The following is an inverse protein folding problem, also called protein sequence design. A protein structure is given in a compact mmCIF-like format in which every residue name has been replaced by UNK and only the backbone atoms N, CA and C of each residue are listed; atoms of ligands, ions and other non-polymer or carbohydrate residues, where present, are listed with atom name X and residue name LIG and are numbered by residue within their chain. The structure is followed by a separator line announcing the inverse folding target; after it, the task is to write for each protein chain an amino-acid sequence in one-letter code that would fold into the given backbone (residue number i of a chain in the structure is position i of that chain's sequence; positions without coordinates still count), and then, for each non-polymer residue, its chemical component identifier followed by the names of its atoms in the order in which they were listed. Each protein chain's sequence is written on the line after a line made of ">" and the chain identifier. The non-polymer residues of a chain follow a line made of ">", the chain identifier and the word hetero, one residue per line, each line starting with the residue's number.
data_IF_404594909928
#
_entry.id   IF_404594909928
#
_cell.length_a   1.000
_cell.length_b   1.000
_cell.length_c   1.000
_cell.angle_alpha   90.00
_cell.angle_beta   90.00
_cell.angle_gamma   90.00
#
_symmetry.space_group_name_H-M   'P 1'
#
loop_
_entity.id
_entity.type
_entity.pdbx_description
1 polymer ?
#
# COMPACT_ATOMS: atom_id res chain seq x y z
N UNK A 1 -1.62 9.25 -14.68
CA UNK A 1 -1.52 7.68 -15.58
C UNK A 1 -0.09 6.91 -14.58
N UNK A 2 -0.89 6.00 -14.37
CA UNK A 2 -0.26 5.28 -13.07
C UNK A 2 1.15 4.57 -13.38
N UNK A 3 1.69 4.56 -13.26
CA UNK A 3 3.09 3.21 -13.75
C UNK A 3 3.29 2.23 -12.09
N UNK A 4 2.84 1.22 -12.35
CA UNK A 4 2.81 0.19 -11.48
C UNK A 4 4.12 -0.75 -11.72
N UNK A 5 5.10 -0.58 -10.67
CA UNK A 5 6.51 -1.38 -10.81
C UNK A 5 6.60 -2.40 -9.91
N UNK A 6 6.50 -3.51 -10.22
CA UNK A 6 7.08 -4.80 -9.31
C UNK A 6 8.66 -5.38 -9.36
N UNK A 7 8.98 -5.62 -8.65
CA UNK A 7 10.35 -5.92 -8.12
C UNK A 7 11.09 -5.49 -9.88
N UNK A 8 11.26 -4.34 -9.81
CA UNK A 8 12.01 -3.36 -10.66
C UNK A 8 11.09 -3.30 -12.17
N UNK A 9 10.32 -4.35 -12.42
CA UNK A 9 9.84 -4.00 -13.81
C UNK A 9 8.56 -3.33 -13.93
N UNK A 10 8.60 -2.20 -14.67
CA UNK A 10 7.41 -1.02 -14.73
C UNK A 10 6.42 -1.12 -16.12
N UNK A 11 5.54 -1.47 -15.27
CA UNK A 11 4.17 -1.58 -16.17
C UNK A 11 3.14 -0.17 -16.28
N UNK A 12 3.38 -0.07 -16.97
CA UNK A 12 1.97 1.58 -17.38
C UNK A 12 0.49 0.62 -17.22
N UNK A 13 0.04 1.32 -16.79
CA UNK A 13 -1.15 0.90 -16.04
C UNK A 13 -2.32 1.98 -16.40
N UNK A 14 -3.73 2.01 -16.95
CA UNK A 14 -4.74 2.59 -16.79
C UNK A 14 -5.62 2.73 -16.18
N UNK A 15 -5.31 1.53 -15.45
CA UNK A 15 -6.16 1.39 -13.73
C UNK A 15 -5.79 1.47 -12.65
N UNK A 16 -6.60 1.08 -11.53
CA UNK A 16 -6.30 1.87 -10.16
C UNK A 16 -6.42 0.60 -9.23
N UNK A 17 -6.70 -0.40 -9.47
CA UNK A 17 -6.69 -1.66 -8.82
C UNK A 17 -5.51 -3.23 -8.98
N UNK A 18 -4.89 -2.87 -8.06
CA UNK A 18 -3.74 -3.52 -8.12
C UNK A 18 -4.22 -5.10 -7.18
N UNK A 19 -4.54 -6.62 -7.68
CA UNK A 19 -4.22 -7.56 -6.58
C UNK A 19 -3.12 -8.04 -6.94
N UNK A 20 -2.43 -8.80 -5.72
CA UNK A 20 -1.59 -9.73 -5.78
C UNK A 20 -2.02 -10.92 -5.04
N UNK A 21 -2.43 -12.04 -6.03
CA UNK A 21 -2.52 -13.43 -5.43
C UNK A 21 -2.13 -14.41 -5.25
N UNK A 22 -1.20 -15.20 -4.32
CA UNK A 22 -0.18 -16.49 -5.13
C UNK A 22 0.84 -16.16 -6.08
N UNK A 23 1.37 -15.05 -5.17
CA UNK A 23 2.49 -14.68 -6.63
C UNK A 23 2.22 -13.86 -8.09
N UNK A 24 0.93 -14.01 -8.49
CA UNK A 24 0.41 -13.41 -9.53
C UNK A 24 -0.17 -12.05 -9.32
N UNK A 25 0.42 -11.20 -10.05
CA UNK A 25 -0.04 -9.76 -10.16
C UNK A 25 -1.23 -9.64 -11.26
N UNK A 26 -2.34 -9.21 -10.71
CA UNK A 26 -3.54 -8.44 -11.49
C UNK A 26 -3.41 -6.93 -11.34
N UNK A 27 -3.64 -6.74 -12.30
CA UNK A 27 -3.81 -5.44 -12.80
C UNK A 27 -4.62 -5.06 -13.72
N UNK A 28 -6.41 -4.45 -13.19
CA UNK A 28 -7.54 -4.67 -13.89
C UNK A 28 -8.02 -6.40 -14.00
N UNK A 29 -7.46 -7.13 -13.53
CA UNK A 29 -8.23 -8.72 -13.55
C UNK A 29 -7.39 -9.72 -14.66
N UNK A 30 -6.29 -8.70 -15.13
CA UNK A 30 -5.26 -9.29 -15.75
C UNK A 30 -3.78 -9.82 -15.40
N UNK A 31 -3.59 -10.86 -15.51
CA UNK A 31 -2.36 -11.56 -15.32
C UNK A 31 -1.54 -10.73 -15.46
N UNK A 32 -0.70 -9.59 -14.74
CA UNK A 32 0.56 -9.14 -15.58
C UNK A 32 2.17 -9.52 -15.38
N UNK A 33 2.38 -10.32 -14.11
CA UNK A 33 3.27 -11.16 -13.75
C UNK A 33 3.47 -12.03 -12.78
N UNK A 34 4.27 -12.83 -12.74
CA UNK A 34 4.32 -14.17 -11.69
C UNK A 34 5.61 -13.35 -10.92
N UNK A 35 5.57 -13.82 -10.12
CA UNK A 35 6.43 -13.86 -8.69
C UNK A 35 7.02 -14.33 -7.90
N UNK A 36 8.09 -15.37 -7.37
CA UNK A 36 8.72 -15.86 -6.51
C UNK A 36 9.25 -15.27 -5.53
N UNK A 37 9.41 -15.33 -4.30
CA UNK A 37 9.55 -14.60 -3.35
C UNK A 37 9.36 -13.26 -2.35
N UNK A 38 9.94 -12.56 -1.88
CA UNK A 38 9.77 -11.09 -1.64
C UNK A 38 9.16 -10.49 -2.40
N UNK A 39 7.88 -9.84 -2.30
CA UNK A 39 7.43 -8.96 -3.29
C UNK A 39 7.25 -7.67 -2.95
N UNK A 40 8.06 -6.61 -3.49
CA UNK A 40 8.30 -5.55 -3.53
C UNK A 40 7.20 -4.54 -4.74
N UNK A 41 6.32 -3.59 -4.47
CA UNK A 41 5.35 -3.01 -5.18
C UNK A 41 5.81 -1.46 -5.28
N UNK A 42 5.89 -0.81 -6.22
CA UNK A 42 5.72 0.50 -5.76
C UNK A 42 4.66 1.20 -7.36
N UNK A 43 4.27 1.94 -7.07
CA UNK A 43 2.64 2.58 -7.68
C UNK A 43 2.51 3.65 -7.52
N UNK A 44 2.88 4.49 -8.43
CA UNK A 44 3.51 5.71 -8.91
C UNK A 44 1.85 6.32 -9.49
N UNK A 45 1.05 6.98 -8.51
CA UNK A 45 0.00 7.67 -8.55
C UNK A 45 -0.90 7.12 -7.54
N UNK A 46 -2.62 7.37 -7.42
CA UNK A 46 -3.39 6.85 -6.99
C UNK A 46 -4.01 5.56 -7.06
N UNK A 47 -4.15 4.75 -5.79
CA UNK A 47 -4.98 3.88 -5.67
C UNK A 47 -5.84 3.11 -4.83
N UNK A 48 -7.15 2.14 -5.60
CA UNK A 48 -7.96 2.18 -4.76
C UNK A 48 -8.10 0.71 -3.88
N UNK A 49 -7.04 -0.37 -4.31
CA UNK A 49 -6.81 -1.45 -3.69
C UNK A 49 -5.54 -1.92 -3.90
N UNK A 50 -4.96 -2.17 -2.93
CA UNK A 50 -3.46 -3.43 -2.62
C UNK A 50 -3.99 -4.47 -1.76
N UNK A 51 -3.75 -5.62 -2.66
CA UNK A 51 -3.43 -6.95 -1.80
C UNK A 51 -2.20 -7.67 -1.87
N UNK A 52 -1.14 -7.65 -0.90
CA UNK A 52 0.41 -8.08 -1.11
C UNK A 52 0.87 -9.19 -0.06
N UNK A 53 1.26 -10.48 -0.38
CA UNK A 53 2.15 -10.73 0.93
C UNK A 53 3.56 -9.90 1.22
N UNK A 54 4.30 -8.96 0.23
CA UNK A 54 4.92 -8.13 0.67
C UNK A 54 5.18 -6.64 1.17
N UNK A 55 5.75 -5.75 0.86
CA UNK A 55 6.07 -4.66 0.72
C UNK A 55 4.81 -3.82 -0.24
N UNK A 56 4.68 -2.34 -0.01
CA UNK A 56 3.75 -1.79 -0.48
C UNK A 56 4.23 -0.38 -0.14
N UNK A 57 4.94 0.40 -1.94
CA UNK A 57 4.81 2.10 -1.99
C UNK A 57 4.00 2.32 -2.52
N UNK A 58 3.35 3.57 -2.54
CA UNK A 58 2.39 4.24 -2.99
C UNK A 58 2.92 5.82 -3.20
N UNK A 59 3.07 6.16 -4.45
CA UNK A 59 3.52 7.77 -5.05
C UNK A 59 1.73 8.34 -5.17
N UNK A 60 0.93 8.42 -4.46
CA UNK A 60 -0.08 9.10 -4.28
C UNK A 60 -1.06 8.65 -3.12
N UNK A 61 -2.42 9.15 -3.43
CA UNK A 61 -3.60 8.31 -2.35
C UNK A 61 -3.91 6.71 -2.32
N UNK A 62 -4.27 6.17 -1.19
CA UNK A 62 -4.27 5.28 -0.99
C UNK A 62 -5.89 5.01 -0.74
N UNK A 63 -7.08 4.03 -0.79
CA UNK A 63 -7.87 3.44 0.03
C UNK A 63 -7.90 2.23 0.42
N UNK A 64 -7.77 1.33 -0.08
CA UNK A 64 -7.88 -0.36 0.61
C UNK A 64 -6.00 -0.88 0.17
N UNK A 65 -5.44 -0.78 1.21
CA UNK A 65 -4.52 -1.63 1.60
C UNK A 65 -4.06 -2.77 2.51
N UNK A 66 -3.92 -3.68 1.92
CA UNK A 66 -3.70 -5.19 2.55
C UNK A 66 -2.12 -5.32 2.34
N UNK A 67 -1.05 -5.72 3.12
CA UNK A 67 0.49 -6.00 3.14
C UNK A 67 1.09 -7.21 4.16
N UNK A 68 1.52 -8.25 3.65
CA UNK A 68 2.28 -8.89 5.02
C UNK A 68 3.35 -8.36 4.73
N UNK A 69 4.02 -7.33 4.39
CA UNK A 69 4.77 -6.98 4.99
C UNK A 69 4.75 -5.29 4.95
N UNK A 70 5.24 -4.28 5.07
CA UNK A 70 5.66 -2.76 5.06
C UNK A 70 4.62 -1.86 4.08
N UNK A 71 4.04 -0.84 4.89
CA UNK A 71 3.46 -0.10 3.84
C UNK A 71 3.80 1.21 3.75
N UNK A 72 4.37 2.25 2.82
CA UNK A 72 4.69 3.19 2.64
C UNK A 72 3.63 3.84 1.71
N UNK A 73 2.62 5.04 2.24
CA UNK A 73 2.09 5.65 1.13
C UNK A 73 2.50 7.73 1.26
N UNK A 74 3.07 8.33 0.11
CA UNK A 74 3.36 9.44 -0.13
C UNK A 74 1.98 10.51 0.26
N UNK A 75 1.01 10.30 -0.33
CA UNK A 75 -0.25 11.09 0.01
C UNK A 75 -1.21 10.59 1.22
N UNK A 76 -2.55 10.71 1.13
CA UNK A 76 -3.55 10.34 2.18
C UNK A 76 -4.24 9.15 2.17
N UNK A 77 -4.59 8.81 3.50
CA UNK A 77 -5.51 7.65 3.81
C UNK A 77 -6.67 7.37 3.58
N UNK A 78 -8.00 7.28 2.85
CA UNK A 78 -8.89 7.45 2.90
C UNK A 78 -9.44 6.64 3.77
N UNK A 79 -9.02 5.55 3.04
CA UNK A 79 -9.53 3.74 3.12
C UNK A 79 -8.90 2.89 4.48
N UNK A 80 -9.10 1.90 4.27
CA UNK A 80 -8.30 0.87 5.08
C UNK A 80 -7.01 0.43 5.23
N UNK A 81 -6.02 0.48 5.92
CA UNK A 81 -4.70 -0.07 5.51
C UNK A 81 -4.21 -1.41 6.92
N UNK A 82 -3.90 -2.38 5.94
CA UNK A 82 -3.61 -3.54 7.25
C UNK A 82 -2.26 -4.09 6.91
N UNK A 83 -1.24 -3.43 7.83
CA UNK A 83 0.11 -3.94 7.72
C UNK A 83 0.71 -4.85 8.68
N UNK A 84 1.35 -5.93 8.07
CA UNK A 84 2.05 -6.98 9.41
C UNK A 84 2.97 -6.08 9.84
N UNK A 85 3.78 -5.34 8.82
CA UNK A 85 4.94 -4.58 8.98
C UNK A 85 4.62 -2.78 9.78
N UNK A 86 5.51 -2.07 9.32
CA UNK A 86 5.34 -0.55 10.11
C UNK A 86 4.45 0.04 8.50
N UNK A 87 3.63 1.08 9.11
CA UNK A 87 3.13 1.98 7.92
C UNK A 87 3.45 3.59 7.92
N UNK A 88 3.88 4.07 6.83
CA UNK A 88 4.30 5.23 6.88
C UNK A 88 3.36 5.97 6.04
N UNK A 89 2.33 7.29 6.55
CA UNK A 89 1.59 7.91 5.51
C UNK A 89 1.51 9.51 5.57
N UNK A 90 0.82 9.98 4.66
CA UNK A 90 0.25 11.72 4.59
C UNK A 90 -0.62 11.56 5.99
N UNK A 91 -1.97 12.41 5.69
CA UNK A 91 -3.00 11.97 6.59
C UNK A 91 -3.99 10.81 6.26
N UNK A 92 -4.61 10.79 7.90
CA UNK A 92 -5.27 9.35 7.56
C UNK A 92 -6.59 9.81 7.95
N UNK A 93 -7.53 10.15 7.02
CA UNK A 93 -9.28 10.37 7.35
C UNK A 93 -9.74 8.81 7.83
N UNK A 94 -9.23 7.81 7.14
CA UNK A 94 -9.57 6.31 7.46
C UNK A 94 -9.23 5.72 8.44
N UNK A 95 -8.51 4.49 8.43
CA UNK A 95 -8.23 3.42 9.40
C UNK A 95 -6.84 2.78 9.19
N UNK A 96 -6.39 2.21 9.95
CA UNK A 96 -4.83 1.63 9.62
C UNK A 96 -4.88 1.26 11.05
N UNK A 97 -4.43 -0.43 11.06
CA UNK A 97 -4.17 -1.63 11.13
C UNK A 97 -2.45 -1.98 10.78
N UNK A 98 -1.83 -1.83 11.95
CA UNK A 98 -0.05 -1.97 11.65
C UNK A 98 0.27 -3.46 13.06
N UNK A 99 0.85 -3.74 12.73
CA UNK A 99 1.62 -4.61 13.98
C UNK A 99 2.81 -4.09 14.19
N UNK A 100 2.97 -3.21 13.11
CA UNK A 100 4.48 -2.67 13.58
C UNK A 100 4.47 -1.10 14.01
N UNK A 101 4.80 0.15 13.94
CA UNK A 101 4.89 1.45 14.17
C UNK A 101 4.14 2.00 12.35
N UNK A 102 3.45 3.38 13.57
CA UNK A 102 2.75 3.94 12.33
C UNK A 102 3.32 5.21 12.01
N UNK A 103 3.95 5.64 11.37
CA UNK A 103 4.15 7.43 11.19
C UNK A 103 2.90 8.44 10.22
N UNK A 104 2.66 9.30 10.44
CA UNK A 104 1.87 9.69 9.55
C UNK A 104 1.48 11.27 9.85
N UNK A 105 0.46 11.89 9.21
CA UNK A 105 0.00 13.23 9.27
C UNK A 105 -0.83 13.25 10.44
N UNK A 106 -2.15 14.04 10.44
CA UNK A 106 -3.29 14.58 10.66
C UNK A 106 -4.14 12.99 10.57
N UNK A 107 -4.73 13.04 11.83
CA UNK A 107 -5.30 11.41 12.24
C UNK A 107 -6.34 11.99 12.38
N UNK A 108 -7.81 11.88 11.46
CA UNK A 108 -9.26 11.71 11.54
C UNK A 108 -10.18 10.52 11.93
N UNK A 109 -9.30 9.48 11.99
CA UNK A 109 -9.66 8.12 11.96
C UNK A 109 -9.36 7.08 12.84
N UNK A 110 -8.89 5.80 13.07
CA UNK A 110 -8.51 5.10 13.95
C UNK A 110 -7.37 4.68 13.80
N UNK A 111 -6.37 4.41 14.62
CA UNK A 111 -4.88 3.96 14.24
C UNK A 111 -4.52 2.97 15.32
N UNK A 112 -4.48 1.75 15.18
CA UNK A 112 -4.38 0.82 16.13
C UNK A 112 -2.67 0.02 15.63
N UNK A 113 -1.90 0.20 16.56
CA UNK A 113 -0.52 -0.48 16.59
C UNK A 113 0.05 -1.38 17.65
N UNK A 114 0.53 -2.15 17.28
CA UNK A 114 1.58 -2.90 18.07
C UNK A 114 2.72 -2.38 18.16
N UNK A 115 3.47 -1.57 17.72
CA UNK A 115 4.04 -0.46 17.99
C UNK A 115 3.64 0.95 18.61
N UNK A 116 4.65 2.12 17.79
CA UNK A 116 4.15 3.02 18.16
C UNK A 116 3.53 4.18 17.25
N UNK A 117 2.96 4.82 18.06
CA UNK A 117 2.36 5.90 16.44
C UNK A 117 3.21 7.53 16.88
N UNK A 118 3.81 7.98 15.66
CA UNK A 118 4.31 9.22 15.16
C UNK A 118 3.21 9.88 14.34
N UNK A 119 3.26 11.16 14.99
CA UNK A 119 2.42 11.57 13.71
C UNK A 119 3.40 13.24 13.51
N UNK A 120 3.57 13.53 12.26
CA UNK A 120 4.11 14.70 12.18
C UNK A 120 3.67 15.87 12.25
N UNK A 121 4.71 16.82 12.62
CA UNK A 121 4.05 18.04 12.70
C UNK A 121 3.78 18.92 11.87
#
# INVERSE_FOLDING_TARGET
>A
MNKITINGKTIPCTGNRVHINNGKVFVDGQVIQECVGDINIIIDGDVNGVECNGNVEVHGNAWDIKCGGSCSVKGNVTGYIDARGSVTCGDVTGDIDATGSVACGDVGGNINVGGSVMCKE
#
